data_IF_934509988327
#
_entry.id   IF_934509988327
#
_cell.length_a   1.000
_cell.length_b   1.000
_cell.length_c   1.000
_cell.angle_alpha   90.00
_cell.angle_beta   90.00
_cell.angle_gamma   90.00
#
_symmetry.space_group_name_H-M   'P 1'
#
loop_
_entity.id
_entity.type
_entity.pdbx_description
1 polymer ?
#
# COMPACT_ATOMS: atom_id res chain seq x y z
N UNK A 1 -0.51 1.98 -5.82
CA UNK A 1 -0.73 3.04 -5.36
C UNK A 1 -1.76 2.14 -4.06
N UNK A 2 -2.18 1.03 -3.72
CA UNK A 2 -3.44 0.79 -2.87
C UNK A 2 -4.69 1.36 -3.04
N UNK A 3 -5.16 1.01 -1.63
CA UNK A 3 -6.12 1.41 -1.59
C UNK A 3 -6.68 1.41 0.10
N UNK A 4 -7.59 1.94 0.58
CA UNK A 4 -7.98 2.24 2.11
C UNK A 4 -8.60 0.79 2.24
N UNK A 5 -8.30 0.09 2.98
CA UNK A 5 -8.97 -1.20 3.41
C UNK A 5 -10.14 -1.21 4.12
N UNK A 6 -10.36 0.20 5.35
CA UNK A 6 -11.17 0.53 5.50
C UNK A 6 -11.77 2.32 5.54
N UNK A 7 -12.88 2.85 6.07
CA UNK A 7 -13.31 4.21 5.85
C UNK A 7 -12.94 5.30 6.82
N UNK A 8 -12.32 4.60 7.34
CA UNK A 8 -11.40 5.47 8.65
C UNK A 8 -10.04 5.19 7.95
N UNK A 9 -9.77 4.77 7.09
CA UNK A 9 -8.06 4.94 6.28
C UNK A 9 -8.58 5.67 5.27
N UNK A 10 -9.10 6.18 4.58
CA UNK A 10 -9.31 7.43 3.72
C UNK A 10 -8.60 8.18 3.55
N UNK A 11 -8.95 9.33 4.97
CA UNK A 11 -8.55 10.63 5.03
C UNK A 11 -6.73 10.16 4.49
N UNK A 12 -6.16 9.52 5.25
CA UNK A 12 -4.88 9.22 5.64
C UNK A 12 -4.41 8.32 3.96
N UNK A 13 -5.15 7.80 3.38
CA UNK A 13 -4.56 7.40 1.60
C UNK A 13 -4.89 8.59 1.21
N UNK A 14 -5.63 9.50 1.38
CA UNK A 14 -5.69 10.72 0.57
C UNK A 14 -4.71 11.91 0.91
N UNK A 15 -4.05 12.01 2.38
CA UNK A 15 -3.28 12.60 2.66
C UNK A 15 -1.79 12.34 1.80
N UNK A 16 -1.80 11.15 1.72
CA UNK A 16 -0.34 10.42 1.41
C UNK A 16 0.22 10.48 -0.16
N UNK A 17 -1.46 10.70 -0.86
CA UNK A 17 -1.44 10.47 -2.61
C UNK A 17 -1.39 12.05 -2.93
N UNK A 18 -1.95 13.05 -2.20
CA UNK A 18 -1.79 14.96 -2.53
C UNK A 18 -0.78 14.90 -2.00
N UNK A 19 0.12 14.34 -0.93
CA UNK A 19 1.16 14.49 -0.55
C UNK A 19 2.68 14.21 -1.46
N UNK A 20 2.41 13.54 -2.36
CA UNK A 20 3.71 12.57 -3.16
C UNK A 20 4.00 13.97 -4.85
N UNK A 21 4.93 14.14 -4.55
CA UNK A 21 5.14 15.49 -5.73
C UNK A 21 5.77 14.74 -7.28
N UNK A 22 6.03 13.57 -6.70
CA UNK A 22 5.94 12.43 -8.28
C UNK A 22 5.08 12.37 -8.65
N UNK A 23 4.15 12.40 -7.98
CA UNK A 23 2.74 12.09 -8.66
C UNK A 23 1.71 13.44 -9.14
N UNK A 24 1.54 14.20 -8.45
CA UNK A 24 1.12 15.49 -8.31
C UNK A 24 1.79 16.92 -8.23
N UNK A 25 2.49 17.45 -8.96
CA UNK A 25 3.40 18.90 -8.41
C UNK A 25 2.63 19.99 -8.29
N UNK A 26 2.26 20.58 -6.49
CA UNK A 26 2.20 21.91 -6.23
C UNK A 26 3.12 22.80 -5.96
N UNK A 27 3.98 22.39 -6.08
CA UNK A 27 5.31 23.58 -5.82
C UNK A 27 5.82 23.40 -4.19
N UNK A 28 6.01 24.67 -3.93
CA UNK A 28 6.81 24.67 -2.30
C UNK A 28 6.09 24.29 -1.24
N UNK A 29 4.51 24.39 -0.72
CA UNK A 29 3.84 24.17 -0.44
C UNK A 29 2.71 22.90 -0.24
N UNK A 30 3.32 21.79 -0.59
CA UNK A 30 2.87 20.53 -1.37
C UNK A 30 2.40 19.96 -0.17
N UNK A 31 2.67 20.03 1.05
CA UNK A 31 2.29 19.07 2.09
C UNK A 31 1.25 20.10 3.12
N UNK A 32 1.07 21.28 2.57
CA UNK A 32 -0.03 21.92 3.36
C UNK A 32 -0.97 22.02 2.39
N UNK A 33 -0.88 21.69 1.18
CA UNK A 33 -2.08 22.17 0.24
C UNK A 33 -2.98 20.74 0.30
N UNK A 34 -1.55 19.11 0.46
CA UNK A 34 -2.03 18.24 0.28
C UNK A 34 -3.30 17.81 1.55
N UNK A 35 -2.71 18.21 2.27
CA UNK A 35 -3.64 18.35 4.21
C UNK A 35 -5.14 18.83 3.95
N UNK A 36 -5.07 19.91 3.20
CA UNK A 36 -5.87 21.30 2.79
C UNK A 36 -7.38 20.36 1.44
N UNK A 37 -6.63 19.44 0.39
CA UNK A 37 -7.30 18.73 -0.55
C UNK A 37 -7.99 17.50 0.06
N UNK A 38 -6.45 16.67 0.56
CA UNK A 38 -7.03 15.09 1.83
C UNK A 38 -8.64 15.57 2.58
N UNK A 39 -8.44 16.77 3.67
CA UNK A 39 -9.83 16.85 4.63
C UNK A 39 -10.57 17.43 3.73
N UNK A 40 -11.00 18.02 2.59
CA UNK A 40 -12.13 18.78 2.27
C UNK A 40 -12.76 17.28 1.22
N UNK A 41 -11.62 16.41 0.40
CA UNK A 41 -12.07 15.57 0.10
C UNK A 41 -12.60 13.96 0.44
N UNK A 42 -12.33 14.23 2.14
CA UNK A 42 -12.37 12.66 2.64
C UNK A 42 -13.73 12.19 2.94
N UNK A 43 -14.70 13.59 3.20
CA UNK A 43 -16.00 13.06 3.29
C UNK A 43 -16.82 12.44 2.18
N UNK A 44 -16.47 12.84 0.94
CA UNK A 44 -17.19 12.56 -0.34
C UNK A 44 -16.51 11.12 -0.55
N UNK A 45 -14.72 11.04 -0.78
CA UNK A 45 -14.55 9.60 -0.99
C UNK A 45 -14.89 8.81 0.11
N UNK A 46 -15.35 8.96 1.41
CA UNK A 46 -15.46 8.26 2.48
C UNK A 46 -17.46 7.28 1.97
N UNK A 47 -17.82 8.26 1.84
CA UNK A 47 -19.21 7.47 0.84
C UNK A 47 -18.91 6.61 -0.22
N UNK A 48 -18.04 7.28 -0.93
CA UNK A 48 -18.27 6.51 -2.49
C UNK A 48 -17.37 4.83 -1.82
N UNK A 49 -16.60 4.64 -0.45
CA UNK A 49 -16.22 3.70 -0.48
C UNK A 49 -17.22 2.97 0.67
N UNK A 50 -17.96 3.49 1.30
CA UNK A 50 -19.26 3.10 1.97
C UNK A 50 -20.48 2.45 1.08
N UNK A 51 -20.54 2.82 0.06
CA UNK A 51 -21.18 2.50 -1.31
C UNK A 51 -20.75 0.93 -1.51
N UNK A 52 -19.73 0.78 -1.72
CA UNK A 52 -18.88 -0.72 -2.39
C UNK A 52 -18.93 -1.85 -1.08
N UNK A 53 -19.05 -1.00 0.13
CA UNK A 53 -19.26 -2.12 1.36
C UNK A 53 -18.17 -1.82 2.84
N UNK A 54 -17.51 -0.87 2.23
CA UNK A 54 -16.94 0.10 3.51
C UNK A 54 -15.58 0.00 3.40
N UNK A 55 -14.70 -0.29 2.37
CA UNK A 55 -13.22 -0.49 1.43
C UNK A 55 -12.99 -0.55 0.49
N UNK A 56 -12.12 -0.88 -0.28
CA UNK A 56 -11.27 -0.82 -1.41
C UNK A 56 -10.71 -2.45 -1.39
N UNK A 57 -11.05 -2.85 -2.22
CA UNK A 57 -10.60 -5.03 -2.13
C UNK A 57 -9.55 -5.06 -2.43
N UNK A 58 -8.63 -4.11 -3.01
CA UNK A 58 -7.49 -4.13 -3.39
C UNK A 58 -6.39 -4.69 -2.21
N UNK A 59 -6.37 -4.87 -1.66
CA UNK A 59 -5.20 -5.53 -0.71
C UNK A 59 -5.62 -7.11 -0.19
N UNK A 60 -6.92 -7.16 -0.09
CA UNK A 60 -7.08 -8.61 -0.22
C UNK A 60 -6.66 -9.65 -1.68
N UNK A 61 -7.29 -8.72 -2.44
CA UNK A 61 -6.87 -9.88 -3.37
C UNK A 61 -5.32 -10.00 -4.01
N UNK A 62 -4.33 -8.46 -3.64
CA UNK A 62 -3.28 -8.50 -3.99
C UNK A 62 -2.85 -9.57 -2.87
N UNK A 63 -3.06 -9.87 -1.78
CA UNK A 63 -2.46 -10.45 -1.13
C UNK A 63 -1.73 -12.05 -1.11
N UNK A 64 -3.76 -12.22 -2.04
CA UNK A 64 -4.07 -13.86 -2.21
C UNK A 64 -3.28 -13.76 -3.47
N UNK A 65 -3.00 -13.12 -4.57
CA UNK A 65 -2.55 -13.23 -5.85
C UNK A 65 -0.81 -13.12 -5.47
N UNK A 66 -0.36 -12.59 -4.60
CA UNK A 66 1.26 -12.94 -3.90
C UNK A 66 1.80 -14.41 -3.37
N UNK A 67 0.48 -14.61 -2.44
CA UNK A 67 0.37 -16.02 -1.89
C UNK A 67 0.33 -17.44 -2.91
N UNK A 68 -0.51 -17.27 -3.71
CA UNK A 68 -0.77 -18.22 -4.53
C UNK A 68 0.60 -18.17 -5.90
N UNK A 69 0.68 -17.08 -5.60
CA UNK A 69 2.15 -16.80 -6.77
C UNK A 69 3.39 -17.52 -6.26
N UNK A 70 3.73 -17.06 -4.45
CA UNK A 70 4.87 -18.18 -3.82
C UNK A 70 5.13 -19.39 -3.96
N UNK A 71 3.53 -19.95 -4.31
CA UNK A 71 3.16 -21.54 -3.95
C UNK A 71 3.48 -21.64 -5.03
N UNK A 72 3.27 -21.10 -6.38
CA UNK A 72 3.86 -21.55 -7.75
C UNK A 72 4.95 -21.54 -8.15
N UNK A 73 6.01 -20.43 -7.18
CA UNK A 73 7.26 -20.53 -7.29
C UNK A 73 8.17 -21.00 -6.67
N UNK A 74 7.38 -21.60 -5.42
CA UNK A 74 8.24 -22.90 -4.84
C UNK A 74 8.20 -24.27 -5.59
N UNK A 75 6.85 -24.44 -6.44
CA UNK A 75 6.98 -25.57 -6.99
C UNK A 75 8.03 -25.98 -8.67
N UNK A 76 8.23 -24.43 -8.87
CA UNK A 76 8.62 -24.33 -10.03
C UNK A 76 10.52 -23.95 -10.18
N UNK A 77 11.03 -22.98 -9.51
CA UNK A 77 11.76 -22.45 -8.92
C UNK A 77 12.30 -22.58 -7.33
N UNK A 78 12.50 -24.18 -7.30
CA UNK A 78 12.92 -24.74 -5.68
C UNK A 78 14.38 -24.03 -5.37
N UNK A 79 14.87 -23.68 -5.77
CA UNK A 79 16.36 -23.53 -5.64
C UNK A 79 16.67 -22.38 -5.02
N UNK A 80 15.80 -21.24 -5.24
CA UNK A 80 15.58 -19.86 -4.73
C UNK A 80 14.26 -19.86 -3.50
N UNK A 81 13.24 -21.34 -3.17
CA UNK A 81 12.35 -21.23 -2.34
C UNK A 81 12.95 -21.51 -0.74
N UNK A 82 12.48 -20.58 -0.10
CA UNK A 82 10.82 -20.65 0.06
C UNK A 82 10.64 -19.16 -0.12
N UNK A 83 9.55 -18.85 -1.03
CA UNK A 83 9.60 -17.59 -1.83
C UNK A 83 8.21 -17.23 -0.63
N UNK A 84 8.35 -15.73 -0.20
CA UNK A 84 7.43 -15.11 0.72
C UNK A 84 6.51 -13.99 0.43
N UNK A 85 5.62 -14.32 0.39
CA UNK A 85 4.83 -13.02 -0.12
C UNK A 85 4.78 -11.76 0.97
N UNK A 86 4.86 -11.01 -0.20
CA UNK A 86 5.13 -9.01 0.45
C UNK A 86 3.92 -8.22 -0.54
N UNK A 87 2.76 -7.68 0.12
CA UNK A 87 2.69 -6.62 -0.60
C UNK A 87 2.92 -5.16 -0.17
N UNK A 88 3.70 -4.08 -1.00
CA UNK A 88 4.06 -2.68 -0.61
C UNK A 88 3.12 -2.36 -1.12
N UNK A 89 2.47 -1.18 -0.69
CA UNK A 89 1.57 0.26 -0.84
C UNK A 89 1.86 1.63 -0.89
N UNK A 90 1.90 2.15 -1.95
CA UNK A 90 2.35 3.30 -1.91
C UNK A 90 1.64 4.43 -0.75
N UNK A 91 0.26 4.39 -0.77
CA UNK A 91 -0.29 5.44 -0.12
C UNK A 91 -1.11 4.81 0.67
N UNK A 92 -1.79 3.03 0.46
CA UNK A 92 -2.38 2.61 1.47
C UNK A 92 -1.61 1.49 2.36
N UNK A 93 -2.18 0.71 3.51
CA UNK A 93 -1.02 0.21 4.09
C UNK A 93 -1.48 -1.43 3.59
N UNK A 94 -0.47 -1.89 4.01
CA UNK A 94 0.74 -1.94 4.21
C UNK A 94 1.63 -0.84 3.53
N UNK A 95 2.35 0.27 4.23
CA UNK A 95 3.39 1.08 3.47
C UNK A 95 5.09 0.25 3.06
N UNK A 96 5.05 0.83 1.97
CA UNK A 96 6.55 0.38 1.61
C UNK A 96 7.60 0.20 2.78
N UNK A 97 7.62 1.35 3.53
CA UNK A 97 8.16 1.45 4.55
C UNK A 97 8.47 0.63 5.88
N UNK A 98 7.02 0.11 5.94
CA UNK A 98 6.98 -0.61 6.83
C UNK A 98 7.19 -2.11 6.28
N UNK A 99 6.88 -2.72 4.95
CA UNK A 99 7.28 -3.77 4.59
C UNK A 99 8.78 -3.87 4.26
N UNK A 100 9.57 -2.51 4.08
CA UNK A 100 10.66 -3.11 4.16
C UNK A 100 11.55 -3.16 5.29
N UNK A 101 10.72 -2.45 6.68
CA UNK A 101 11.13 -2.92 8.10
C UNK A 101 10.78 -4.37 8.07
N UNK A 102 9.75 -4.57 7.92
CA UNK A 102 9.04 -6.03 7.88
C UNK A 102 10.35 -7.14 6.91
N UNK A 103 10.90 -6.97 5.73
CA UNK A 103 11.86 -7.70 4.87
C UNK A 103 12.94 -7.48 5.82
N UNK A 104 13.50 -6.84 6.43
CA UNK A 104 14.84 -6.99 7.63
C UNK A 104 14.93 -7.73 8.41
N UNK A 105 13.71 -7.35 9.03
CA UNK A 105 13.46 -8.86 10.14
C UNK A 105 13.26 -9.89 9.98
N UNK A 106 12.45 -10.26 8.23
CA UNK A 106 12.61 -11.77 8.11
C UNK A 106 14.17 -12.28 7.71
N UNK A 107 14.59 -11.27 7.73
CA UNK A 107 16.55 -11.73 7.27
C UNK A 107 16.72 -11.10 6.06
N UNK A 108 16.26 -10.19 5.00
CA UNK A 108 16.40 -10.22 4.04
C UNK A 108 17.39 -9.20 3.88
N UNK A 109 18.10 -8.80 3.01
CA UNK A 109 19.04 -7.41 2.83
C UNK A 109 20.31 -8.02 3.63
N UNK A 110 20.51 -8.51 4.84
CA UNK A 110 21.37 -8.97 5.30
C UNK A 110 22.34 -10.08 4.71
N UNK A 111 23.94 -9.45 4.08
CA UNK A 111 24.60 -10.68 3.38
C UNK A 111 24.55 -11.62 4.14
N UNK A 112 24.33 -13.05 3.50
CA UNK A 112 24.63 -14.04 3.72
C UNK A 112 24.67 -14.61 2.72
N UNK A 113 25.91 -14.46 2.30
CA UNK A 113 26.88 -15.76 1.28
C UNK A 113 26.62 -15.71 -0.55
#
# INVERSE_FOLDING_TARGET
MGGPAGEDEVGDYLRRLFSDSDLIQFGPFQSSIARLIASTRTPKIRKQYAAIGGGSPIRKWTEIQAAETCKILDAIAPTTAPHIPYVAFRYANPLTGDVYTKLLADGFGHRAR
#
